data_IF_427861769541
#
_entry.id   IF_427861769541
#
_cell.length_a   1.000
_cell.length_b   1.000
_cell.length_c   1.000
_cell.angle_alpha   90.00
_cell.angle_beta   90.00
_cell.angle_gamma   90.00
#
_symmetry.space_group_name_H-M   'P 1'
#
loop_
_entity.id
_entity.type
_entity.pdbx_description
1 polymer ?
#
# COMPACT_ATOMS: atom_id res chain seq x y z
N UNK A 1 -63.84 32.57 47.57
CA UNK A 1 -63.00 31.99 46.57
C UNK A 1 -63.96 31.66 45.46
N UNK A 2 -63.80 33.02 44.33
CA UNK A 2 -65.12 33.18 42.91
C UNK A 2 -63.99 31.28 42.18
N UNK A 3 -65.33 31.11 42.03
CA UNK A 3 -65.73 29.25 41.57
C UNK A 3 -64.84 29.61 40.34
N UNK A 4 -64.20 28.45 39.83
CA UNK A 4 -63.40 28.19 38.38
C UNK A 4 -64.16 28.27 37.56
N UNK A 5 -65.32 28.10 37.18
CA UNK A 5 -66.40 28.09 36.16
C UNK A 5 -66.54 29.46 35.61
N UNK A 6 -66.37 30.84 36.68
CA UNK A 6 -67.06 31.98 35.80
C UNK A 6 -65.60 32.60 35.10
N UNK A 7 -64.34 31.86 35.59
CA UNK A 7 -63.11 32.38 35.16
C UNK A 7 -63.39 31.88 33.24
N UNK A 8 -63.53 30.52 33.06
CA UNK A 8 -63.43 29.85 31.53
C UNK A 8 -64.68 30.67 31.15
N UNK A 9 -66.02 30.90 32.10
CA UNK A 9 -67.28 31.80 30.96
C UNK A 9 -66.44 32.79 30.24
N UNK A 10 -65.80 33.56 31.22
CA UNK A 10 -65.63 34.88 30.85
C UNK A 10 -64.02 34.90 29.97
N UNK A 11 -63.35 34.00 29.56
CA UNK A 11 -62.37 33.77 28.78
C UNK A 11 -62.75 33.19 27.26
N UNK A 12 -63.87 32.65 27.63
CA UNK A 12 -64.80 32.38 25.98
C UNK A 12 -65.19 33.49 25.22
N UNK A 13 -65.21 34.06 26.24
CA UNK A 13 -66.18 35.45 25.30
C UNK A 13 -65.49 36.59 25.04
N UNK A 14 -64.13 36.79 25.39
CA UNK A 14 -63.18 37.90 24.75
C UNK A 14 -62.37 37.06 23.45
N UNK A 15 -62.72 35.56 23.30
CA UNK A 15 -62.43 35.26 22.47
C UNK A 15 -63.52 35.64 20.24
N UNK A 16 -64.20 36.23 20.95
CA UNK A 16 -65.72 36.36 19.92
C UNK A 16 -65.85 38.01 19.48
N UNK A 17 -65.09 38.72 20.18
CA UNK A 17 -64.58 40.08 20.07
C UNK A 17 -63.97 40.25 18.61
N UNK A 18 -64.48 41.45 17.74
CA UNK A 18 -63.86 41.75 16.52
C UNK A 18 -62.34 42.54 16.70
N UNK A 19 -61.40 41.99 16.77
CA UNK A 19 -60.06 42.80 16.78
C UNK A 19 -59.85 43.74 15.76
N UNK A 20 -60.30 45.07 16.33
CA UNK A 20 -59.80 46.17 15.31
C UNK A 20 -58.18 46.75 14.79
N UNK A 21 -57.55 46.62 13.92
CA UNK A 21 -56.09 46.79 13.72
C UNK A 21 -56.28 47.60 12.44
N UNK A 22 -55.07 48.56 12.45
CA UNK A 22 -54.97 49.42 11.65
C UNK A 22 -53.94 49.11 10.65
N UNK A 23 -53.98 49.33 9.18
CA UNK A 23 -53.09 48.38 8.38
C UNK A 23 -52.98 49.32 7.08
N UNK A 24 -52.13 49.55 6.80
CA UNK A 24 -51.86 50.47 5.59
C UNK A 24 -50.27 49.57 3.97
N UNK A 25 -51.35 49.29 3.25
CA UNK A 25 -50.16 48.84 2.18
C UNK A 25 -49.23 50.34 1.24
N UNK A 26 -49.71 51.29 1.64
CA UNK A 26 -48.78 52.36 0.94
C UNK A 26 -47.42 52.63 2.32
N UNK A 27 -47.46 52.69 3.56
CA UNK A 27 -46.77 52.71 4.20
C UNK A 27 -45.90 51.54 4.99
N UNK A 28 -46.52 50.29 4.40
CA UNK A 28 -46.17 49.05 4.97
C UNK A 28 -46.33 48.82 6.45
N UNK A 29 -46.77 49.69 7.13
CA UNK A 29 -47.15 49.89 8.55
C UNK A 29 -48.59 49.32 9.06
N UNK A 30 -47.92 48.00 9.94
CA UNK A 30 -48.92 47.36 10.79
C UNK A 30 -49.22 45.91 9.67
N UNK A 31 -48.26 45.35 8.71
CA UNK A 31 -48.90 44.32 7.89
C UNK A 31 -48.70 43.10 8.73
N UNK A 32 -47.22 43.16 9.19
CA UNK A 32 -46.64 42.12 9.82
C UNK A 32 -47.49 42.11 11.37
N UNK A 33 -47.98 43.15 12.00
CA UNK A 33 -49.18 43.08 13.17
C UNK A 33 -50.20 42.31 13.00
N UNK A 34 -50.89 42.43 11.45
CA UNK A 34 -52.00 41.96 11.54
C UNK A 34 -51.98 40.62 11.18
N UNK A 35 -50.79 40.19 10.12
CA UNK A 35 -50.61 38.70 10.23
C UNK A 35 -50.29 37.91 11.49
N UNK A 36 -49.69 38.71 11.87
CA UNK A 36 -48.92 38.03 13.24
C UNK A 36 -50.54 37.91 14.37
N UNK A 37 -50.81 38.48 14.60
CA UNK A 37 -52.62 38.44 15.21
C UNK A 37 -53.30 37.68 15.18
N UNK A 38 -53.50 37.31 13.73
CA UNK A 38 -54.60 36.38 12.92
C UNK A 38 -54.48 35.08 12.74
N UNK A 39 -52.96 35.06 12.87
CA UNK A 39 -51.82 33.87 12.89
C UNK A 39 -52.14 33.43 14.33
N UNK A 40 -52.31 34.16 15.56
CA UNK A 40 -52.38 33.82 17.11
C UNK A 40 -53.84 33.15 17.48
N UNK A 41 -54.42 34.06 16.55
CA UNK A 41 -55.90 33.54 17.06
C UNK A 41 -56.22 32.05 16.51
N UNK A 42 -56.05 32.40 14.91
CA UNK A 42 -55.93 30.96 14.54
C UNK A 42 -55.56 29.74 15.21
N UNK A 43 -54.57 29.91 15.66
CA UNK A 43 -53.82 28.54 16.31
C UNK A 43 -53.92 28.72 17.47
N UNK A 44 -54.61 29.74 18.74
CA UNK A 44 -55.12 29.35 19.83
C UNK A 44 -56.42 28.50 19.63
N UNK A 45 -57.61 29.20 18.51
CA UNK A 45 -58.59 28.00 18.35
C UNK A 45 -58.12 26.58 17.87
N UNK A 46 -57.34 26.41 16.67
CA UNK A 46 -57.00 25.27 16.13
C UNK A 46 -56.31 24.64 17.51
N UNK A 47 -55.30 25.18 18.75
CA UNK A 47 -54.78 24.17 19.50
C UNK A 47 -55.93 23.87 20.46
N UNK A 48 -56.84 24.38 21.06
CA UNK A 48 -58.36 24.34 21.91
C UNK A 48 -59.16 22.89 20.82
N UNK A 49 -59.15 22.71 19.58
CA UNK A 49 -59.81 22.03 18.72
C UNK A 49 -58.87 20.91 19.09
N UNK A 50 -57.88 20.76 19.01
CA UNK A 50 -56.59 19.54 19.11
C UNK A 50 -56.80 19.09 20.64
N UNK A 51 -57.01 19.93 21.39
CA UNK A 51 -57.02 20.01 23.32
C UNK A 51 -58.86 18.89 23.07
N UNK A 52 -59.42 19.63 22.82
CA UNK A 52 -60.83 18.93 22.96
C UNK A 52 -61.06 17.73 22.14
N UNK A 53 -60.63 17.45 21.02
CA UNK A 53 -60.50 15.93 20.31
C UNK A 53 -59.47 15.49 21.01
N UNK A 54 -59.96 14.27 21.59
CA UNK A 54 -58.77 13.47 22.79
C UNK A 54 -57.56 12.59 21.44
N UNK A 55 -57.28 13.29 20.17
CA UNK A 55 -56.39 12.99 19.54
C UNK A 55 -55.02 13.18 19.88
N UNK A 56 -54.71 13.89 21.30
CA UNK A 56 -53.42 14.33 21.63
C UNK A 56 -53.29 12.62 22.96
N UNK A 57 -54.27 11.71 22.84
CA UNK A 57 -53.80 10.25 23.60
C UNK A 57 -54.23 9.34 22.46
N UNK A 58 -54.80 9.59 21.21
CA UNK A 58 -54.80 8.65 20.51
C UNK A 58 -53.24 7.46 19.27
N UNK A 59 -53.05 6.86 20.22
CA UNK A 59 -51.98 5.92 19.56
C UNK A 59 -52.53 5.93 18.28
N UNK A 60 -52.31 6.52 16.99
CA UNK A 60 -52.25 6.21 15.66
C UNK A 60 -51.42 5.54 15.72
N UNK A 61 -51.74 3.89 15.22
CA UNK A 61 -50.92 2.67 14.27
C UNK A 61 -49.67 3.05 13.82
N UNK A 62 -48.83 4.18 13.37
CA UNK A 62 -47.82 4.38 12.49
C UNK A 62 -46.47 4.99 13.23
N UNK A 63 -45.87 4.59 14.10
CA UNK A 63 -45.04 4.50 14.93
C UNK A 63 -44.24 6.16 15.47
N UNK A 64 -45.50 6.93 15.06
CA UNK A 64 -45.29 8.67 15.49
C UNK A 64 -45.40 8.22 17.13
N UNK A 65 -44.49 9.00 18.34
CA UNK A 65 -45.12 8.92 19.15
C UNK A 65 -46.08 9.66 19.77
N UNK A 66 -46.52 9.42 20.96
CA UNK A 66 -47.17 10.72 22.16
C UNK A 66 -46.54 12.02 21.73
N UNK A 67 -47.50 13.13 21.18
CA UNK A 67 -47.03 14.63 21.38
C UNK A 67 -46.55 15.31 22.56
N UNK A 68 -47.16 14.58 23.29
CA UNK A 68 -46.76 14.42 24.89
C UNK A 68 -45.08 14.49 25.24
N UNK A 69 -44.72 13.88 24.45
CA UNK A 69 -43.12 13.21 24.64
C UNK A 69 -42.39 14.57 24.05
N UNK A 70 -42.74 14.85 22.60
CA UNK A 70 -41.96 15.91 22.29
C UNK A 70 -42.60 17.65 23.03
N UNK A 71 -43.11 17.69 23.61
CA UNK A 71 -43.86 18.96 24.65
C UNK A 71 -43.11 18.80 25.68
N UNK A 72 -42.34 17.26 26.66
CA UNK A 72 -41.64 17.42 27.35
C UNK A 72 -40.31 17.48 27.61
N UNK A 73 -40.13 19.07 28.42
CA UNK A 73 -38.41 19.54 28.46
C UNK A 73 -38.06 18.68 29.63
N UNK A 74 -37.36 17.83 29.78
CA UNK A 74 -36.75 17.68 30.79
C UNK A 74 -35.69 18.21 31.44
N UNK A 75 -36.42 18.41 32.96
CA UNK A 75 -35.04 19.14 33.51
C UNK A 75 -33.98 18.28 34.52
N UNK A 76 -32.91 18.80 34.28
CA UNK A 76 -31.90 18.01 34.98
C UNK A 76 -32.16 17.46 36.40
N UNK A 77 -32.57 16.77 36.96
CA UNK A 77 -32.37 16.52 38.32
C UNK A 77 -31.21 16.82 39.20
N UNK A 78 -30.82 17.35 40.41
CA UNK A 78 -29.45 17.79 40.76
C UNK A 78 -29.58 15.95 41.61
N UNK A 79 -28.02 15.93 41.09
CA UNK A 79 -27.56 14.62 41.38
C UNK A 79 -27.11 14.74 42.74
N UNK A 80 -27.70 14.14 43.79
CA UNK A 80 -26.93 14.13 45.41
C UNK A 80 -25.64 13.18 45.02
N UNK A 81 -24.78 13.63 45.38
CA UNK A 81 -23.45 12.70 45.93
C UNK A 81 -23.71 11.73 46.81
N UNK A 82 -22.99 10.54 47.13
CA UNK A 82 -22.94 9.68 47.55
C UNK A 82 -23.46 9.99 49.28
N UNK A 83 -23.36 11.28 49.92
CA UNK A 83 -23.54 12.21 51.19
C UNK A 83 -24.25 13.00 51.36
N UNK A 84 -25.38 13.13 50.15
CA UNK A 84 -26.90 14.09 50.50
C UNK A 84 -26.45 15.25 50.97
N UNK A 85 -25.12 15.86 50.60
CA UNK A 85 -25.21 16.76 50.39
C UNK A 85 -24.35 17.77 48.90
N UNK A 86 -25.61 18.68 48.62
CA UNK A 86 -25.47 19.07 47.31
C UNK A 86 -24.09 20.01 46.74
N UNK A 87 -23.29 19.64 46.49
CA UNK A 87 -21.96 19.83 46.43
C UNK A 87 -21.96 20.77 44.68
N UNK A 88 -21.73 22.19 44.98
CA UNK A 88 -21.94 23.40 44.42
C UNK A 88 -20.34 23.32 43.68
N UNK A 89 -19.72 22.52 44.09
CA UNK A 89 -18.40 22.35 42.98
C UNK A 89 -18.40 21.63 41.74
N UNK A 90 -19.20 21.07 41.15
CA UNK A 90 -19.45 20.31 40.00
C UNK A 90 -20.29 21.62 39.10
N UNK A 91 -19.50 22.89 38.91
CA UNK A 91 -20.50 23.94 37.88
C UNK A 91 -19.87 23.06 36.81
N UNK A 92 -20.57 23.09 35.76
CA UNK A 92 -20.70 22.87 33.97
C UNK A 92 -20.71 24.09 33.31
N UNK A 93 -20.33 25.07 33.38
CA UNK A 93 -20.16 26.12 32.70
C UNK A 93 -20.25 25.84 31.13
N UNK A 94 -20.92 26.72 30.08
CA UNK A 94 -20.87 26.22 28.53
C UNK A 94 -19.18 27.50 28.85
N UNK A 95 -18.46 26.78 28.12
CA UNK A 95 -17.09 26.91 28.26
C UNK A 95 -17.31 28.16 26.39
N UNK A 96 -17.33 29.18 26.60
CA UNK A 96 -17.47 29.79 24.87
C UNK A 96 -16.22 30.83 24.80
N UNK A 97 -15.27 30.45 24.04
CA UNK A 97 -14.02 31.10 24.09
C UNK A 97 -14.08 32.69 23.41
N UNK A 98 -13.45 33.78 24.17
CA UNK A 98 -13.70 35.05 24.12
C UNK A 98 -13.59 35.79 23.28
N UNK A 99 -12.85 34.77 21.86
CA UNK A 99 -13.09 35.33 20.43
C UNK A 99 -14.71 35.36 20.00
N UNK A 100 -15.13 34.25 20.06
CA UNK A 100 -16.46 34.30 19.65
C UNK A 100 -17.43 34.97 19.88
N UNK A 101 -17.23 35.36 21.35
CA UNK A 101 -18.19 36.56 22.03
C UNK A 101 -17.77 37.73 21.52
N UNK A 102 -16.40 37.64 21.11
CA UNK A 102 -15.96 39.84 20.39
C UNK A 102 -16.81 40.04 19.00
N UNK A 103 -16.38 38.67 18.26
CA UNK A 103 -17.08 38.48 16.73
C UNK A 103 -18.35 38.34 17.39
N UNK A 104 -19.28 37.83 18.10
CA UNK A 104 -20.44 37.81 18.07
C UNK A 104 -20.91 39.67 18.39
N UNK A 105 -20.26 40.33 19.25
CA UNK A 105 -20.96 41.70 19.85
C UNK A 105 -20.38 42.51 18.35
N UNK A 106 -19.59 42.41 17.65
CA UNK A 106 -18.97 43.43 16.51
C UNK A 106 -20.14 42.85 15.37
N UNK A 107 -20.33 41.74 15.19
CA UNK A 107 -21.67 41.37 14.47
C UNK A 107 -22.90 42.15 14.54
N UNK A 108 -22.89 41.94 15.82
CA UNK A 108 -24.77 42.81 16.55
C UNK A 108 -24.55 44.60 16.36
N UNK A 109 -23.06 44.94 16.79
CA UNK A 109 -22.92 45.99 15.91
C UNK A 109 -23.00 47.11 14.92
N UNK A 110 -22.81 46.20 14.18
CA UNK A 110 -22.80 46.32 12.51
C UNK A 110 -23.84 45.80 12.37
N UNK A 111 -24.81 45.27 12.43
CA UNK A 111 -26.73 44.76 12.67
C UNK A 111 -26.91 45.98 13.00
N UNK A 112 -27.40 46.32 14.66
CA UNK A 112 -27.96 47.53 14.62
C UNK A 112 -27.31 49.01 13.56
N UNK A 113 -26.31 49.04 13.55
CA UNK A 113 -25.31 50.58 12.70
C UNK A 113 -26.31 49.82 11.36
N UNK A 114 -26.57 48.91 10.31
CA UNK A 114 -27.04 48.93 9.36
C UNK A 114 -28.95 49.36 8.87
N UNK A 115 -29.26 48.88 10.18
CA UNK A 115 -30.79 49.07 10.28
C UNK A 115 -30.91 50.82 11.26
N UNK A 116 -30.03 51.72 11.53
CA UNK A 116 -30.33 52.85 11.96
C UNK A 116 -29.73 53.62 10.99
N UNK A 117 -29.51 53.25 9.12
CA UNK A 117 -29.27 54.11 8.65
C UNK A 117 -29.80 53.67 7.29
N UNK A 118 -31.16 53.65 7.26
CA UNK A 118 -31.87 52.93 6.32
C UNK A 118 -32.50 53.77 4.93
N UNK A 119 -31.61 55.28 4.70
CA UNK A 119 -32.05 56.52 4.41
C UNK A 119 -30.97 56.96 2.58
N UNK A 120 -29.95 55.98 2.34
CA UNK A 120 -29.12 55.85 1.37
C UNK A 120 -28.90 54.86 0.90
N UNK A 121 -28.92 54.61 -0.66
CA UNK A 121 -28.35 52.90 -1.71
C UNK A 121 -26.94 53.38 -1.57
N UNK A 122 -26.64 53.34 -0.18
CA UNK A 122 -24.58 53.06 -0.35
C UNK A 122 -25.05 51.62 -0.80
N UNK A 123 -24.55 51.36 -2.14
CA UNK A 123 -23.80 50.11 -2.58
C UNK A 123 -23.55 49.35 -1.46
N UNK A 124 -23.82 47.96 -1.48
CA UNK A 124 -23.52 47.18 -0.20
C UNK A 124 -22.10 46.46 -0.95
N UNK A 125 -21.21 47.51 -0.72
CA UNK A 125 -19.50 47.28 -1.38
C UNK A 125 -19.22 46.89 0.13
N UNK A 126 -19.27 45.21 0.11
CA UNK A 126 -19.01 44.53 0.95
C UNK A 126 -17.67 44.67 1.22
N UNK A 127 -16.96 45.79 1.91
CA UNK A 127 -15.88 46.36 2.55
C UNK A 127 -15.37 45.10 3.17
N UNK A 128 -16.27 43.97 4.00
CA UNK A 128 -15.35 42.29 4.46
C UNK A 128 -15.37 41.42 3.82
N UNK A 129 -15.30 41.53 1.98
CA UNK A 129 -14.49 40.86 1.29
C UNK A 129 -13.35 40.93 0.80
N UNK A 130 -12.76 42.44 1.32
CA UNK A 130 -11.08 42.08 0.94
C UNK A 130 -10.15 41.75 1.69
N UNK A 131 -11.01 41.72 3.05
CA UNK A 131 -10.17 40.91 4.16
C UNK A 131 -10.27 39.65 4.71
N UNK A 132 -11.55 38.84 4.00
CA UNK A 132 -11.77 37.67 4.30
C UNK A 132 -11.03 36.87 3.36
N UNK A 133 -10.40 35.91 4.48
CA UNK A 133 -9.47 34.73 3.88
C UNK A 133 -10.43 34.12 2.75
N UNK A 134 -10.34 33.68 1.68
CA UNK A 134 -11.14 33.07 0.71
C UNK A 134 -11.08 31.62 1.34
N UNK A 135 -12.71 31.19 1.35
CA UNK A 135 -13.26 29.91 1.74
C UNK A 135 -12.18 28.51 0.76
N UNK A 136 -12.38 27.04 1.35
CA UNK A 136 -11.77 26.66 0.39
C UNK A 136 -12.51 26.18 -0.52
N UNK A 137 -13.78 26.30 -0.47
CA UNK A 137 -14.20 26.23 -1.64
C UNK A 137 -14.40 27.49 -2.81
N UNK A 138 -13.99 28.39 -2.26
CA UNK A 138 -13.39 29.76 -3.29
C UNK A 138 -12.16 29.32 -3.80
N UNK A 139 -11.31 28.85 -3.64
CA UNK A 139 -10.08 28.43 -3.32
C UNK A 139 -9.91 27.16 -4.61
N UNK A 140 -11.18 26.21 -4.65
CA UNK A 140 -11.43 25.00 -5.43
C UNK A 140 -11.99 25.78 -7.02
N UNK A 141 -12.71 26.56 -6.73
CA UNK A 141 -14.05 27.42 -7.43
C UNK A 141 -12.51 28.60 -8.34
N UNK A 142 -11.99 28.68 -8.20
CA UNK A 142 -10.23 29.62 -8.35
C UNK A 142 -9.54 29.07 -9.23
N UNK A 143 -9.25 27.54 -8.78
CA UNK A 143 -8.51 26.29 -9.74
C UNK A 143 -9.03 26.07 -10.61
N UNK A 144 -10.51 25.95 -11.26
CA UNK A 144 -11.31 26.09 -12.45
C UNK A 144 -11.21 24.89 -12.31
N UNK A 145 -10.57 24.36 -14.01
CA UNK A 145 -10.86 23.26 -14.56
C UNK A 145 -9.27 22.14 -14.25
N UNK A 146 -8.56 23.08 -13.04
CA UNK A 146 -7.54 22.60 -12.88
C UNK A 146 -7.30 21.64 -11.65
N UNK A 147 -6.31 20.53 -11.56
CA UNK A 147 -6.74 19.79 -10.50
C UNK A 147 -6.47 20.04 -9.01
N UNK A 148 -7.68 20.86 -8.33
CA UNK A 148 -7.31 21.31 -6.77
C UNK A 148 -6.77 20.14 -5.90
N UNK A 149 -5.71 19.88 -5.51
CA UNK A 149 -5.02 19.02 -4.25
C UNK A 149 -5.15 19.61 -3.29
N UNK A 150 -5.97 18.98 -2.53
CA UNK A 150 -5.70 20.10 -0.87
C UNK A 150 -5.15 19.12 0.20
N UNK A 151 -4.20 20.23 0.45
CA UNK A 151 -3.11 19.79 1.18
C UNK A 151 -3.11 19.85 2.86
N UNK A 152 -3.74 18.65 3.29
CA UNK A 152 -4.25 18.48 4.94
C UNK A 152 -2.96 19.25 5.80
N UNK A 153 -1.62 19.57 5.47
CA UNK A 153 -0.95 19.86 6.54
C UNK A 153 -0.84 21.80 6.59
N UNK A 154 -1.80 22.26 5.58
CA UNK A 154 -1.15 23.63 5.57
C UNK A 154 -1.72 24.30 6.78
N UNK A 155 -2.69 23.49 7.66
CA UNK A 155 -3.23 24.41 8.78
C UNK A 155 -2.68 24.13 10.19
N UNK A 156 -1.80 23.05 9.85
CA UNK A 156 -1.03 22.82 11.32
C UNK A 156 0.03 23.75 11.86
N UNK A 157 -0.10 23.89 12.99
CA UNK A 157 0.59 24.54 14.30
C UNK A 157 1.72 23.95 14.46
N UNK A 158 3.07 24.07 14.03
CA UNK A 158 4.11 23.53 14.55
C UNK A 158 4.79 24.53 15.06
N UNK A 159 5.95 24.55 15.93
CA UNK A 159 7.05 25.47 16.40
C UNK A 159 7.84 25.68 15.09
N UNK A 160 8.23 24.97 14.59
CA UNK A 160 8.59 25.65 13.16
C UNK A 160 8.04 25.31 12.30
N UNK A 161 7.15 26.06 11.41
CA UNK A 161 6.28 26.41 10.26
C UNK A 161 6.94 25.70 8.80
N UNK A 162 8.49 25.88 8.90
CA UNK A 162 9.42 25.00 7.48
C UNK A 162 9.07 23.70 7.68
N UNK A 163 8.63 23.05 9.28
CA UNK A 163 9.02 21.16 8.61
C UNK A 163 7.42 20.91 8.90
N UNK A 164 6.39 21.75 8.53
CA UNK A 164 5.05 21.40 7.85
C UNK A 164 4.64 19.94 6.99
N UNK A 165 5.45 20.37 5.87
CA UNK A 165 5.71 19.74 4.50
C UNK A 165 6.97 18.19 4.64
N UNK A 166 7.45 18.50 6.49
CA UNK A 166 8.42 17.23 5.87
C UNK A 166 7.23 15.88 5.91
N UNK A 167 8.40 15.31 5.13
CA UNK A 167 7.30 13.33 5.17
C UNK A 167 8.14 12.73 6.35
N UNK A 168 7.19 12.34 7.23
CA UNK A 168 7.50 11.54 8.63
C UNK A 168 7.78 9.88 7.95
N UNK A 169 9.10 9.25 8.33
CA UNK A 169 8.80 7.76 8.07
C UNK A 169 8.55 7.29 8.60
N UNK A 170 7.54 6.33 8.49
CA UNK A 170 6.61 5.18 9.25
C UNK A 170 7.37 4.03 9.33
N UNK A 171 8.20 3.34 9.03
CA UNK A 171 8.61 1.93 9.18
C UNK A 171 10.18 2.42 8.83
N UNK A 172 10.73 1.25 9.47
CA UNK A 172 12.51 1.31 9.61
C UNK A 172 12.67 0.00 10.08
N UNK A 173 13.67 -0.87 9.49
CA UNK A 173 13.78 -2.33 9.30
C UNK A 173 12.84 -3.23 10.39
N UNK A 174 11.73 -3.00 9.45
CA UNK A 174 10.66 -3.54 9.55
C UNK A 174 9.95 -3.06 11.13
N UNK A 175 10.51 -2.70 11.61
CA UNK A 175 9.94 -1.91 13.37
C UNK A 175 9.17 -0.31 13.17
N UNK A 176 7.70 -0.21 13.46
CA UNK A 176 7.03 0.90 13.22
C UNK A 176 8.19 2.43 14.16
N UNK A 177 8.22 3.30 13.59
CA UNK A 177 9.04 4.33 13.84
C UNK A 177 8.28 5.25 15.69
N UNK A 178 6.47 5.08 15.06
CA UNK A 178 5.97 5.66 16.44
C UNK A 178 5.54 4.77 17.83
N UNK A 179 6.20 4.12 17.71
CA UNK A 179 6.37 3.23 18.65
C UNK A 179 7.82 3.12 19.46
N UNK A 180 8.56 3.73 19.07
CA UNK A 180 10.01 4.37 19.67
C UNK A 180 9.62 6.22 20.08
N UNK A 181 8.91 6.57 19.05
CA UNK A 181 8.57 8.17 19.61
C UNK A 181 8.18 8.41 20.90
N UNK A 182 9.16 9.04 22.16
CA UNK A 182 9.06 9.49 23.53
C UNK A 182 10.02 10.83 23.36
N UNK A 183 9.53 11.69 24.50
CA UNK A 183 10.35 12.92 24.75
C UNK A 183 11.61 12.33 25.67
N UNK A 184 11.45 11.71 26.13
CA UNK A 184 12.75 11.27 27.08
C UNK A 184 13.51 10.26 26.53
N UNK A 185 13.79 10.14 25.36
CA UNK A 185 13.80 8.43 24.51
C UNK A 185 16.16 8.40 24.86
N UNK A 186 16.08 9.66 24.89
CA UNK A 186 17.72 9.79 24.66
C UNK A 186 18.44 9.37 26.17
N UNK A 187 17.34 9.39 27.44
CA UNK A 187 17.76 9.54 28.38
C UNK A 187 17.55 7.79 29.31
N UNK A 188 16.45 7.51 28.12
CA UNK A 188 16.32 6.00 28.36
C UNK A 188 17.47 5.37 27.54
N UNK A 189 17.99 5.75 26.70
CA UNK A 189 19.38 5.57 25.38
C UNK A 189 20.33 5.36 26.22
N UNK A 190 20.83 6.19 27.17
CA UNK A 190 22.04 6.37 28.40
C UNK A 190 22.00 5.70 29.06
N UNK A 191 20.97 5.57 29.87
CA UNK A 191 20.57 4.40 30.52
C UNK A 191 21.08 2.61 29.99
N UNK A 192 20.80 2.63 29.08
CA UNK A 192 21.16 1.00 28.10
C UNK A 192 22.64 0.76 27.79
N UNK A 193 22.77 1.96 27.27
CA UNK A 193 24.49 2.22 26.82
C UNK A 193 25.52 2.43 28.21
N UNK A 194 24.76 2.61 29.35
CA UNK A 194 25.82 2.44 31.08
C UNK A 194 25.35 0.72 30.96
N UNK A 195 24.42 0.51 30.85
CA UNK A 195 24.20 -1.10 30.99
C UNK A 195 25.17 -2.22 30.31
N UNK A 196 24.99 -2.08 28.91
CA UNK A 196 26.05 -2.21 28.02
C UNK A 196 27.37 -2.41 28.80
N UNK A 197 27.45 -1.15 28.40
CA UNK A 197 29.16 -0.75 28.86
C UNK A 197 29.62 -1.73 30.09
N UNK A 198 29.00 -1.62 31.04
CA UNK A 198 29.11 -2.69 32.40
C UNK A 198 29.07 -4.06 31.68
N UNK A 199 27.87 -4.80 30.81
CA UNK A 199 27.96 -6.07 30.60
C UNK A 199 29.21 -6.47 29.44
N UNK A 200 29.70 -5.64 28.73
CA UNK A 200 31.07 -5.26 27.78
C UNK A 200 32.52 -5.49 28.89
N UNK A 201 32.52 -4.49 29.92
CA UNK A 201 33.22 -4.32 30.94
C UNK A 201 33.61 -5.94 31.79
N UNK A 202 32.26 -6.39 32.06
CA UNK A 202 32.06 -7.99 32.50
C UNK A 202 32.26 -9.09 31.84
N UNK A 203 32.83 -8.71 30.23
CA UNK A 203 33.02 -9.58 29.47
C UNK A 203 32.03 -10.81 29.14
N UNK A 204 30.63 -10.21 28.96
CA UNK A 204 29.84 -10.94 28.35
C UNK A 204 29.53 -11.12 27.10
N UNK A 205 30.52 -10.69 26.06
CA UNK A 205 30.63 -10.76 24.60
C UNK A 205 31.56 -11.22 23.92
N UNK A 206 32.53 -11.03 25.14
CA UNK A 206 33.77 -12.42 24.73
C UNK A 206 33.56 -13.48 24.34
N UNK A 207 33.77 -14.20 23.02
CA UNK A 207 33.82 -15.75 22.69
C UNK A 207 33.85 -16.41 23.76
N UNK A 208 33.18 -16.97 24.54
CA UNK A 208 33.70 -17.92 25.27
C UNK A 208 34.93 -19.01 25.13
N UNK A 209 35.82 -19.28 26.13
CA UNK A 209 37.01 -20.01 25.47
C UNK A 209 36.76 -21.20 25.15
N UNK A 210 35.22 -21.90 25.40
CA UNK A 210 34.86 -23.02 24.86
C UNK A 210 35.05 -23.22 23.36
N UNK A 211 34.54 -22.18 22.63
CA UNK A 211 34.34 -21.69 21.24
C UNK A 211 35.57 -21.37 20.79
N UNK A 212 36.05 -21.30 21.42
CA UNK A 212 38.31 -21.14 20.50
C UNK A 212 38.53 -22.35 20.95
N UNK A 213 38.62 -23.28 19.79
CA UNK A 213 39.51 -24.18 19.25
C UNK A 213 41.47 -23.94 19.98
N UNK A 214 41.41 -24.55 21.45
CA UNK A 214 42.61 -24.19 21.63
C UNK A 214 43.96 -24.55 20.82
N UNK A 215 43.61 -25.40 20.14
CA UNK A 215 44.40 -26.55 19.26
C UNK A 215 44.75 -25.42 17.40
N UNK A 216 43.62 -24.62 17.41
CA UNK A 216 43.73 -23.93 16.18
C UNK A 216 45.08 -23.56 15.35
N UNK A 217 45.61 -22.76 16.64
CA UNK A 217 47.01 -21.81 15.93
C UNK A 217 48.28 -23.18 16.41
N UNK A 218 48.08 -24.49 16.54
CA UNK A 218 48.93 -24.75 16.81
C UNK A 218 49.15 -25.65 15.13
N UNK A 219 50.84 -25.52 14.68
CA UNK A 219 50.98 -25.85 13.46
C UNK A 219 51.07 -27.18 12.79
N UNK A 220 51.04 -28.34 14.02
CA UNK A 220 50.62 -29.46 13.42
C UNK A 220 49.21 -29.70 13.01
N UNK A 221 48.40 -29.02 14.27
CA UNK A 221 46.77 -29.64 13.98
C UNK A 221 46.11 -28.61 12.62
N UNK A 222 46.65 -27.57 12.47
CA UNK A 222 46.46 -27.12 11.07
C UNK A 222 46.85 -28.34 10.03
N UNK A 223 48.39 -28.66 10.03
CA UNK A 223 48.89 -29.69 8.72
C UNK A 223 48.06 -31.09 9.01
N UNK A 224 47.00 -31.21 10.18
CA UNK A 224 46.08 -32.82 9.86
C UNK A 224 45.00 -32.02 9.44
N UNK A 225 44.60 -30.43 10.06
CA UNK A 225 43.05 -30.59 9.17
C UNK A 225 43.56 -30.19 7.47
N UNK A 226 44.50 -29.76 7.00
CA UNK A 226 44.74 -29.70 5.67
C UNK A 226 45.03 -30.95 4.60
N UNK A 227 45.86 -31.32 5.32
CA UNK A 227 45.59 -32.86 4.64
C UNK A 227 44.50 -34.07 5.05
N UNK A 228 43.36 -33.78 6.07
CA UNK A 228 41.90 -33.99 5.95
C UNK A 228 41.09 -33.96 4.92
N UNK A 229 41.46 -32.01 5.04
CA UNK A 229 40.66 -31.51 3.96
C UNK A 229 40.82 -31.79 2.24
N UNK A 230 42.44 -32.34 2.32
CA UNK A 230 42.52 -32.95 0.87
C UNK A 230 42.52 -33.91 0.57
N UNK A 231 42.31 -35.39 1.55
CA UNK A 231 41.57 -36.35 1.71
C UNK A 231 40.16 -36.53 1.43
N UNK A 232 39.60 -35.43 1.87
CA UNK A 232 38.10 -35.27 1.71
C UNK A 232 37.16 -34.87 0.71
N UNK A 233 38.36 -34.09 -0.05
CA UNK A 233 37.89 -33.20 -1.71
C UNK A 233 38.42 -35.04 -2.59
N UNK A 234 39.45 -35.35 -2.50
CA UNK A 234 40.22 -36.26 -3.26
C UNK A 234 38.97 -37.60 -3.24
N UNK A 235 38.37 -38.17 -2.06
CA UNK A 235 37.41 -38.49 -1.62
C UNK A 235 35.98 -38.50 -2.63
N UNK A 236 35.43 -36.87 -2.49
CA UNK A 236 34.73 -36.56 -3.08
C UNK A 236 34.93 -36.65 -5.04
N UNK A 237 35.84 -36.43 -5.32
CA UNK A 237 36.09 -36.54 -6.87
C UNK A 237 35.78 -37.98 -6.76
N UNK A 238 36.57 -38.92 -6.58
CA UNK A 238 36.11 -40.26 -6.78
C UNK A 238 35.08 -40.54 -6.78
N UNK A 239 34.42 -40.22 -5.98
CA UNK A 239 32.68 -40.74 -5.72
C UNK A 239 32.13 -39.80 -7.11
N UNK A 240 32.28 -38.72 -7.51
CA UNK A 240 31.84 -38.15 -8.38
C UNK A 240 32.29 -38.63 -9.58
N UNK A 241 33.46 -39.20 -10.00
CA UNK A 241 33.63 -40.04 -11.36
C UNK A 241 32.87 -41.00 -11.08
N UNK A 242 33.48 -42.25 -9.98
CA UNK A 242 32.75 -43.42 -9.76
C UNK A 242 30.54 -43.59 -10.05
N UNK A 243 30.25 -42.22 -9.36
CA UNK A 243 28.60 -42.24 -10.23
C UNK A 243 28.84 -41.44 -11.66
N UNK A 244 29.89 -40.49 -12.23
CA UNK A 244 29.71 -40.66 -13.41
C UNK A 244 30.33 -41.38 -14.53
N UNK A 245 30.26 -42.37 -13.99
CA UNK A 245 31.13 -44.15 -14.80
C UNK A 245 29.92 -44.72 -14.75
N UNK A 246 29.07 -44.91 -13.74
CA UNK A 246 27.59 -45.89 -13.58
C UNK A 246 26.80 -44.70 -14.25
N UNK A 247 26.47 -43.45 -14.14
CA UNK A 247 25.12 -43.06 -14.86
C UNK A 247 25.10 -43.16 -16.43
N UNK A 248 25.49 -44.23 -16.89
CA UNK A 248 25.39 -44.28 -18.04
C UNK A 248 24.44 -45.24 -18.39
N UNK A 249 23.41 -45.37 -19.25
CA UNK A 249 22.09 -46.51 -20.01
C UNK A 249 22.41 -47.68 -20.95
N UNK A 250 23.35 -47.21 -21.92
CA UNK A 250 24.21 -48.49 -22.16
C UNK A 250 25.26 -49.49 -21.16
N UNK A 251 25.11 -50.48 -21.89
CA UNK A 251 25.75 -51.80 -21.10
C UNK A 251 27.57 -51.29 -21.35
N UNK A 252 28.36 -51.42 -19.78
CA UNK A 252 29.59 -51.04 -19.67
C UNK A 252 30.67 -52.05 -20.05
N UNK A 253 31.45 -51.50 -21.35
CA UNK A 253 32.58 -52.23 -21.87
C UNK A 253 33.09 -52.68 -21.33
N UNK A 254 33.93 -54.27 -21.40
CA UNK A 254 34.49 -54.73 -20.22
C UNK A 254 36.11 -54.53 -20.61
N UNK A 255 36.80 -53.71 -19.68
CA UNK A 255 38.32 -53.28 -19.46
C UNK A 255 39.54 -54.12 -20.60
N UNK A 256 39.27 -55.40 -21.58
CA UNK A 256 39.79 -56.31 -21.84
C UNK A 256 39.45 -55.67 -23.46
N UNK A 257 38.54 -55.14 -23.91
CA UNK A 257 37.99 -55.15 -25.12
C UNK A 257 38.41 -53.28 -25.63
N UNK A 258 38.83 -52.38 -24.39
CA UNK A 258 39.17 -51.19 -24.76
C UNK A 258 40.74 -51.20 -24.10
N UNK A 259 41.10 -50.77 -25.53
CA UNK A 259 42.47 -50.40 -25.62
C UNK A 259 43.09 -49.52 -24.31
N UNK A 260 44.26 -49.54 -23.69
CA UNK A 260 44.91 -48.38 -22.21
C UNK A 260 45.83 -48.16 -23.34
N UNK A 261 45.93 -46.37 -23.33
CA UNK A 261 46.92 -45.66 -23.86
C UNK A 261 48.11 -45.79 -22.73
N UNK A 262 49.08 -46.19 -23.45
CA UNK A 262 50.53 -46.48 -22.53
C UNK A 262 50.75 -44.88 -21.44
N UNK A 263 50.60 -43.35 -22.12
CA UNK A 263 50.41 -41.94 -21.91
C UNK A 263 49.86 -42.27 -20.74
N UNK A 264 48.51 -42.36 -20.48
CA UNK A 264 47.39 -42.06 -19.28
C UNK A 264 47.78 -43.41 -18.14
N UNK A 265 48.36 -44.33 -18.29
CA UNK A 265 48.86 -45.15 -17.65
C UNK A 265 50.37 -44.23 -16.89
N UNK A 266 51.13 -43.98 -17.62
CA UNK A 266 52.42 -43.22 -17.42
C UNK A 266 51.87 -41.73 -16.04
N UNK A 267 50.97 -41.36 -16.65
CA UNK A 267 50.47 -39.90 -15.80
C UNK A 267 49.84 -40.66 -14.27
N UNK A 268 49.05 -41.49 -14.47
CA UNK A 268 48.42 -42.53 -13.22
C UNK A 268 49.48 -42.44 -12.35
N UNK A 269 50.28 -43.53 -12.60
CA UNK A 269 51.26 -44.08 -11.72
C UNK A 269 52.44 -43.10 -11.37
N UNK A 270 52.36 -42.03 -12.56
CA UNK A 270 53.50 -40.56 -11.97
C UNK A 270 53.25 -39.90 -11.02
N UNK A 271 51.43 -39.77 -11.16
CA UNK A 271 50.83 -38.75 -9.46
C UNK A 271 51.01 -39.65 -8.09
N UNK A 272 51.43 -41.18 -8.53
CA UNK A 272 51.22 -41.73 -7.55
C UNK A 272 52.80 -41.94 -7.08
N UNK A 273 53.91 -41.36 -7.75
CA UNK A 273 54.98 -41.53 -6.88
C UNK A 273 55.97 -42.96 -7.84
N UNK A 274 54.87 -43.86 -8.54
CA UNK A 274 56.31 -44.49 -9.54
C UNK A 274 56.12 -44.19 -10.66
N UNK A 275 57.57 -43.92 -10.74
CA UNK A 275 58.14 -43.68 -11.95
C UNK A 275 58.54 -44.97 -12.65
N UNK A 276 57.66 -45.16 -14.15
CA UNK A 276 57.74 -46.24 -14.91
C UNK A 276 58.49 -45.97 -16.04
N UNK A 277 59.86 -46.34 -16.58
CA UNK A 277 60.02 -45.81 -17.71
C UNK A 277 59.79 -47.01 -19.07
N UNK A 278 57.90 -46.74 -19.18
CA UNK A 278 57.68 -47.67 -20.51
C UNK A 278 57.71 -47.66 -21.56
N UNK A 279 59.03 -46.50 -22.01
CA UNK A 279 59.71 -46.21 -23.30
C UNK A 279 60.50 -47.79 -23.59
N UNK A 280 60.73 -48.48 -22.47
CA UNK A 280 61.66 -49.87 -23.27
C UNK A 280 60.81 -50.77 -23.18
N UNK A 281 59.50 -50.86 -22.59
CA UNK A 281 59.04 -52.36 -22.74
C UNK A 281 57.39 -51.87 -23.64
N UNK A 282 56.83 -50.57 -23.70
CA UNK A 282 55.48 -51.15 -24.78
C UNK A 282 55.48 -50.20 -25.97
N UNK A 283 56.85 -49.73 -26.57
CA UNK A 283 56.83 -48.96 -28.01
C UNK A 283 57.85 -49.34 -28.82
N UNK A 284 58.70 -50.69 -28.32
CA UNK A 284 58.87 -50.89 -29.82
C UNK A 284 58.80 -52.06 -31.09
N UNK A 285 58.07 -52.70 -30.16
CA UNK A 285 57.13 -54.09 -30.89
C UNK A 285 56.24 -53.51 -31.85
N UNK A 286 55.27 -52.07 -31.61
CA UNK A 286 54.35 -51.95 -32.74
C UNK A 286 53.85 -51.07 -33.74
N UNK A 287 55.39 -49.95 -33.38
CA UNK A 287 55.47 -48.55 -33.81
C UNK A 287 55.81 -48.81 -35.05
N UNK A 288 57.24 -49.94 -35.46
CA UNK A 288 57.53 -49.39 -36.84
C UNK A 288 56.72 -50.55 -37.91
N UNK A 289 54.93 -51.16 -37.74
CA UNK A 289 54.71 -51.77 -38.35
C UNK A 289 53.58 -50.92 -39.36
N UNK A 290 53.44 -49.82 -38.26
CA UNK A 290 52.42 -48.60 -38.89
C UNK A 290 53.06 -47.42 -39.36
N UNK A 291 54.04 -47.24 -40.22
CA UNK A 291 54.49 -45.89 -40.80
C UNK A 291 53.28 -46.07 -42.12
N UNK A 292 51.94 -45.04 -41.92
CA UNK A 292 51.20 -44.63 -42.51
C UNK A 292 51.54 -43.57 -43.75
N UNK A 293 51.82 -43.94 -44.82
CA UNK A 293 52.20 -43.48 -46.06
C UNK A 293 51.70 -42.67 -46.17
N UNK A 294 51.70 -41.18 -45.86
CA UNK A 294 50.45 -39.88 -46.12
C UNK A 294 49.85 -40.08 -47.87
N UNK A 295 48.62 -40.66 -47.85
CA UNK A 295 48.07 -40.56 -49.15
C UNK A 295 47.05 -38.86 -48.76
N UNK A 296 48.29 -38.55 -49.39
CA UNK A 296 47.71 -36.57 -49.89
C UNK A 296 46.53 -36.46 -50.46
N UNK A 297 45.69 -36.81 -49.33
CA UNK A 297 43.93 -36.52 -49.35
C UNK A 297 44.10 -35.13 -49.49
N UNK A 298 44.95 -34.32 -50.42
CA UNK A 298 44.34 -33.13 -50.58
C UNK A 298 42.87 -32.92 -51.05
N UNK A 299 42.03 -32.14 -50.55
CA UNK A 299 40.54 -32.10 -50.55
C UNK A 299 40.43 -31.49 -52.32
N UNK A 300 39.35 -32.53 -53.48
CA UNK A 300 39.67 -31.96 -54.57
C UNK A 300 38.90 -30.69 -54.19
N UNK A 301 39.39 -29.48 -54.80
CA UNK A 301 38.73 -28.22 -54.70
C UNK A 301 37.29 -28.58 -55.73
N UNK A 302 37.67 -29.29 -56.67
CA UNK A 302 36.40 -29.48 -57.22
C UNK A 302 35.44 -30.23 -57.04
N UNK A 303 35.46 -31.16 -56.32
CA UNK A 303 34.55 -31.57 -55.53
C UNK A 303 34.31 -30.92 -54.47
N UNK A 304 34.75 -30.47 -53.44
CA UNK A 304 33.89 -29.42 -52.75
C UNK A 304 33.32 -28.31 -53.57
N UNK A 305 33.94 -27.66 -55.01
CA UNK A 305 33.69 -26.73 -55.26
C UNK A 305 32.08 -27.49 -56.49
N UNK A 306 31.84 -28.45 -55.97
CA UNK A 306 30.81 -29.08 -57.19
C UNK A 306 29.80 -29.49 -56.32
N UNK A 307 29.87 -30.15 -54.80
CA UNK A 307 29.36 -29.86 -53.45
C UNK A 307 28.60 -28.35 -53.12
N UNK A 308 29.94 -27.35 -52.97
CA UNK A 308 28.83 -26.07 -53.03
C UNK A 308 28.21 -25.21 -54.03
N UNK A 309 28.11 -25.64 -55.40
CA UNK A 309 27.42 -24.78 -56.05
C UNK A 309 25.87 -26.23 -56.63
N UNK A 310 26.25 -27.40 -56.05
CA UNK A 310 25.01 -28.14 -56.28
C UNK A 310 23.78 -27.66 -55.29
N UNK A 311 23.71 -27.28 -54.25
CA UNK A 311 23.22 -26.92 -52.88
C UNK A 311 23.85 -25.48 -52.00
N UNK A 312 23.32 -24.25 -52.99
CA UNK A 312 23.52 -22.89 -52.19
C UNK A 312 22.28 -23.29 -51.38
N UNK A 313 22.21 -23.02 -49.84
CA UNK A 313 21.02 -22.98 -49.61
C UNK A 313 20.53 -21.58 -49.21
N UNK A 314 19.08 -21.24 -49.13
CA UNK A 314 18.36 -20.41 -49.67
C UNK A 314 18.85 -19.12 -49.20
N UNK A 315 19.45 -19.28 -48.13
CA UNK A 315 19.95 -18.22 -46.57
C UNK A 315 21.07 -17.59 -47.17
N UNK A 316 21.83 -18.18 -48.34
CA UNK A 316 23.32 -17.71 -48.94
C UNK A 316 22.87 -17.06 -50.08
N UNK A 317 22.00 -17.86 -50.90
CA UNK A 317 22.25 -17.75 -52.67
C UNK A 317 21.29 -16.04 -52.97
N UNK A 318 20.79 -15.01 -51.90
CA UNK A 318 20.63 -13.75 -52.26
C UNK A 318 21.81 -12.74 -51.64
N UNK A 319 22.78 -13.34 -50.64
CA UNK A 319 23.99 -12.29 -49.97
C UNK A 319 25.14 -12.46 -51.30
N UNK A 320 25.68 -11.02 -51.16
CA UNK A 320 26.89 -10.92 -51.59
C UNK A 320 28.13 -11.07 -51.29
N UNK A 321 28.40 -10.96 -49.91
CA UNK A 321 29.20 -10.85 -49.10
C UNK A 321 29.12 -11.56 -47.61
N UNK A 322 30.14 -12.46 -46.87
CA UNK A 322 30.50 -12.95 -45.65
C UNK A 322 29.70 -11.82 -45.09
N UNK A 323 30.35 -10.63 -44.91
CA UNK A 323 29.61 -9.32 -44.15
C UNK A 323 28.53 -9.11 -44.20
N UNK A 324 28.03 -9.11 -45.16
CA UNK A 324 26.68 -9.00 -45.48
C UNK A 324 25.50 -9.97 -44.46
N UNK A 325 26.20 -11.38 -44.52
CA UNK A 325 25.63 -12.12 -44.38
C UNK A 325 25.46 -12.16 -42.64
N UNK A 326 26.29 -11.75 -42.16
CA UNK A 326 26.47 -11.46 -40.66
C UNK A 326 25.86 -10.30 -40.24
N UNK A 327 25.48 -9.54 -41.16
CA UNK A 327 24.87 -8.05 -41.02
C UNK A 327 22.95 -8.56 -40.78
N UNK A 328 23.19 -9.44 -41.86
CA UNK A 328 21.55 -10.08 -41.77
C UNK A 328 20.85 -11.21 -40.62
N UNK A 329 22.17 -12.31 -40.62
CA UNK A 329 22.38 -12.59 -38.91
C UNK A 329 21.79 -12.21 -38.18
N UNK A 330 22.49 -10.72 -37.73
CA UNK A 330 22.35 -9.93 -36.67
C UNK A 330 21.12 -9.40 -36.67
N UNK A 331 20.27 -8.68 -37.63
CA UNK A 331 18.99 -8.30 -37.74
C UNK A 331 17.86 -9.25 -37.24
N UNK A 332 18.13 -10.35 -38.07
CA UNK A 332 17.25 -11.72 -37.92
C UNK A 332 17.38 -11.72 -36.16
N UNK A 333 18.61 -11.88 -35.46
CA UNK A 333 18.57 -12.34 -34.05
C UNK A 333 17.84 -11.09 -33.20
N UNK A 334 18.05 -9.65 -34.00
CA UNK A 334 17.21 -8.47 -33.29
C UNK A 334 15.70 -8.54 -33.36
N UNK A 335 15.03 -8.81 -34.89
CA UNK A 335 13.77 -9.35 -34.65
C UNK A 335 12.64 -9.96 -34.29
N UNK A 336 13.92 -11.69 -33.75
CA UNK A 336 12.94 -12.75 -32.81
C UNK A 336 13.45 -11.67 -31.50
N UNK A 337 13.90 -11.28 -31.03
CA UNK A 337 13.48 -10.57 -29.53
C UNK A 337 12.48 -10.27 -28.91
N UNK A 338 11.20 -9.55 -29.80
CA UNK A 338 9.57 -9.71 -29.30
C UNK A 338 9.44 -11.00 -28.83
N UNK A 339 9.49 -12.09 -30.17
CA UNK A 339 9.00 -13.25 -29.59
C UNK A 339 9.42 -13.79 -28.74
N UNK A 340 10.96 -14.12 -27.92
CA UNK A 340 11.72 -14.89 -26.88
C UNK A 340 11.00 -13.65 -25.90
N UNK A 341 10.33 -12.45 -25.70
CA UNK A 341 10.05 -11.74 -24.90
C UNK A 341 8.86 -11.96 -24.57
N UNK A 342 8.36 -12.21 -25.38
CA UNK A 342 6.69 -13.33 -25.09
C UNK A 342 6.91 -14.30 -25.39
N UNK A 343 7.86 -14.79 -24.98
CA UNK A 343 8.08 -16.92 -24.65
C UNK A 343 7.55 -17.77 -25.79
N UNK A 344 7.36 -17.34 -26.88
CA UNK A 344 6.43 -17.84 -28.05
C UNK A 344 7.66 -19.07 -28.44
N UNK A 345 6.86 -20.09 -29.11
CA UNK A 345 7.10 -21.15 -29.28
C UNK A 345 8.26 -21.22 -30.82
N UNK A 346 7.93 -20.14 -31.72
CA UNK A 346 8.34 -19.60 -32.52
C UNK A 346 7.40 -18.15 -33.33
N UNK A 347 8.01 -18.14 -34.87
CA UNK A 347 7.21 -17.59 -35.46
C UNK A 347 5.90 -17.53 -35.87
N UNK A 348 5.87 -18.95 -36.35
CA UNK A 348 4.66 -19.60 -36.22
C UNK A 348 3.54 -19.88 -35.13
N UNK A 349 4.29 -19.24 -33.94
CA UNK A 349 3.28 -19.31 -33.10
C UNK A 349 2.86 -18.19 -32.52
N UNK A 350 1.00 -18.29 -32.84
CA UNK A 350 0.25 -17.03 -33.39
C UNK A 350 -0.99 -17.18 -32.20
N UNK A 351 -1.11 -18.42 -31.52
CA UNK A 351 -2.20 -18.59 -30.62
C UNK A 351 -2.68 -17.53 -29.75
N UNK A 352 -3.80 -17.30 -29.66
CA UNK A 352 -4.24 -16.52 -28.43
C UNK A 352 -5.20 -17.04 -27.79
N UNK A 353 -4.46 -16.83 -26.45
CA UNK A 353 -5.07 -17.47 -25.27
C UNK A 353 -6.57 -16.78 -24.68
N UNK A 354 -7.45 -17.50 -24.56
CA UNK A 354 -8.64 -16.87 -23.54
C UNK A 354 -8.65 -16.61 -22.09
N UNK A 355 -8.34 -15.51 -22.46
CA UNK A 355 -7.98 -15.19 -21.24
C UNK A 355 -9.24 -14.89 -19.98
N UNK A 356 -10.18 -14.20 -20.48
CA UNK A 356 -11.58 -14.30 -19.58
C UNK A 356 -12.44 -15.48 -20.39
N UNK A 357 -12.45 -16.80 -19.99
CA UNK A 357 -13.77 -17.57 -20.65
C UNK A 357 -14.56 -17.81 -19.52
N UNK A 358 -16.00 -17.90 -20.76
CA UNK A 358 -16.67 -17.21 -20.35
C UNK A 358 -17.21 -18.27 -19.02
N UNK A 359 -17.02 -19.72 -18.98
CA UNK A 359 -17.72 -20.43 -18.20
C UNK A 359 -16.90 -20.24 -16.55
N UNK A 360 -15.92 -19.58 -16.32
CA UNK A 360 -15.37 -19.19 -15.39
C UNK A 360 -15.98 -17.97 -14.76
N UNK A 361 -16.28 -17.26 -15.71
CA UNK A 361 -17.00 -15.79 -15.01
C UNK A 361 -18.52 -15.56 -15.49
N UNK A 362 -19.01 -16.34 -16.09
CA UNK A 362 -20.39 -16.08 -16.18
C UNK A 362 -21.13 -17.06 -15.57
N UNK A 363 -22.12 -16.55 -14.96
CA UNK A 363 -23.35 -17.53 -14.17
C UNK A 363 -23.14 -17.84 -12.81
N UNK A 364 -23.93 -18.24 -12.22
CA UNK A 364 -24.11 -18.59 -10.66
C UNK A 364 -24.56 -19.80 -10.56
N UNK A 365 -23.84 -20.84 -9.29
CA UNK A 365 -24.19 -21.32 -9.12
C UNK A 365 -25.65 -21.83 -8.59
N UNK A 366 -26.00 -22.74 -8.74
CA UNK A 366 -27.66 -22.89 -8.11
C UNK A 366 -27.53 -24.53 -7.20
N UNK A 367 -28.39 -24.68 -6.84
CA UNK A 367 -28.85 -25.79 -5.85
C UNK A 367 -29.02 -26.93 -6.98
N UNK A 368 -28.33 -27.57 -7.14
CA UNK A 368 -28.64 -28.46 -7.85
C UNK A 368 -27.46 -29.39 -8.67
N UNK A 369 -27.53 -29.74 -9.73
CA UNK A 369 -26.29 -30.05 -10.82
C UNK A 369 -24.92 -29.17 -11.29
N UNK A 370 -24.53 -29.53 -10.95
CA UNK A 370 -23.03 -28.03 -11.12
C UNK A 370 -21.86 -28.01 -12.51
N UNK A 371 -21.37 -27.48 -13.07
CA UNK A 371 -20.77 -27.26 -13.87
C UNK A 371 -19.35 -28.12 -14.03
N UNK A 372 -19.07 -28.08 -12.89
CA UNK A 372 -17.30 -28.86 -12.78
C UNK A 372 -17.63 -29.68 -11.74
N UNK A 373 -16.85 -30.85 -11.60
CA UNK A 373 -16.48 -31.62 -10.46
C UNK A 373 -15.95 -30.98 -9.32
#
# INVERSE_FOLDING_TARGET
>A
MPQSEDMEQAASEVHDRPLFLQMSTVSEVGVMCVRAAACDDLLARRVQAKLRATSLAQKDVDGEGDIASLLYVARPKLKEGECGQTDPTVSRPPIIPPDVLAKRRLHAQKRSRDTAFEGEMVEKVNVDNEQRRPTMRERELAAGDDIFILNLREHWRLTHPEQANDIIPEIMNGHNLIDFFDPDIEARLDTLEKQEAAMEAAGVYEESDWTKDPDANDPAFKEIRETAAKIREARALCVLESRARKNVRPPQIPRTARSVSVHKIRKDLGERGLEVDMQKEGERGRAAKRAKRPRNSTPNPHREASIARASVPRSLSAVRDSKMLAKVNRLNTFAQRKVVTHARKGEGDRHIPTLKPKHLFSGKRSVGKTDRR
#
